data_IF_834839869825
#
_entry.id   IF_834839869825
#
_cell.length_a   1.000
_cell.length_b   1.000
_cell.length_c   1.000
_cell.angle_alpha   90.00
_cell.angle_beta   90.00
_cell.angle_gamma   90.00
#
_symmetry.space_group_name_H-M   'P 1'
#
loop_
_entity.id
_entity.type
_entity.pdbx_description
1 polymer ?
#
# COMPACT_ATOMS: atom_id res chain seq x y z
N UNK A 1 -59.38 -6.72 53.41
CA UNK A 1 -60.78 -5.16 52.64
C UNK A 1 -61.00 -5.68 51.75
N UNK A 2 -62.47 -6.48 52.15
CA UNK A 2 -63.64 -6.31 52.10
C UNK A 2 -64.40 -5.70 50.91
N UNK A 3 -64.82 -6.89 49.91
CA UNK A 3 -66.29 -7.08 49.81
C UNK A 3 -66.69 -6.61 48.55
N UNK A 4 -67.43 -7.09 47.54
CA UNK A 4 -69.09 -7.30 47.69
C UNK A 4 -69.43 -8.52 46.72
N UNK A 5 -70.14 -9.70 47.43
CA UNK A 5 -71.54 -10.24 47.27
C UNK A 5 -71.96 -10.53 45.97
N UNK A 6 -72.10 -11.68 45.39
CA UNK A 6 -73.44 -12.60 45.76
C UNK A 6 -74.17 -12.32 44.19
N UNK A 7 -74.77 -13.29 43.60
CA UNK A 7 -75.22 -14.64 43.25
C UNK A 7 -76.92 -14.35 42.79
N UNK A 8 -77.22 -14.99 41.58
CA UNK A 8 -78.72 -15.63 41.28
C UNK A 8 -78.09 -17.03 40.33
N UNK A 9 -79.04 -18.01 40.71
CA UNK A 9 -78.99 -19.35 40.70
C UNK A 9 -80.74 -19.25 40.31
N UNK A 10 -81.40 -20.16 39.40
CA UNK A 10 -80.95 -21.55 38.95
C UNK A 10 -81.69 -22.33 37.65
N UNK A 11 -81.27 -23.19 36.92
CA UNK A 11 -81.86 -24.32 36.67
C UNK A 11 -83.20 -24.51 35.31
N UNK A 12 -83.32 -25.62 34.48
CA UNK A 12 -82.73 -26.40 33.94
C UNK A 12 -83.14 -26.98 32.81
N UNK A 13 -81.83 -27.82 31.88
CA UNK A 13 -82.47 -28.40 30.52
C UNK A 13 -83.41 -29.27 30.45
N UNK A 14 -84.76 -28.78 29.49
CA UNK A 14 -85.11 -29.72 28.56
C UNK A 14 -84.80 -30.10 27.71
N UNK A 15 -84.52 -31.34 27.58
CA UNK A 15 -84.68 -31.80 26.19
C UNK A 15 -85.87 -31.87 24.92
N UNK A 16 -85.80 -31.41 23.80
CA UNK A 16 -86.78 -31.05 22.88
C UNK A 16 -86.14 -32.23 21.75
N UNK A 17 -86.12 -33.34 21.54
CA UNK A 17 -85.74 -33.74 19.76
C UNK A 17 -86.89 -33.51 19.14
N UNK A 18 -87.01 -33.08 18.39
CA UNK A 18 -87.23 -33.78 16.62
C UNK A 18 -86.70 -33.14 15.38
N UNK A 19 -86.50 -34.73 14.80
CA UNK A 19 -86.72 -33.93 13.42
C UNK A 19 -85.93 -33.55 12.06
N UNK A 20 -84.85 -34.46 12.06
CA UNK A 20 -84.35 -34.80 10.35
C UNK A 20 -85.12 -34.20 9.60
N UNK A 21 -85.09 -33.24 9.42
CA UNK A 21 -85.28 -32.91 7.38
C UNK A 21 -83.93 -32.34 6.47
N UNK A 22 -83.27 -33.59 5.80
CA UNK A 22 -82.54 -33.72 4.36
C UNK A 22 -82.85 -32.20 3.95
N UNK A 23 -81.62 -31.47 3.68
CA UNK A 23 -80.93 -30.82 2.83
C UNK A 23 -79.74 -29.94 3.67
N UNK A 24 -78.87 -30.42 4.13
CA UNK A 24 -77.26 -29.43 4.56
C UNK A 24 -76.25 -30.29 3.55
N UNK A 25 -76.45 -31.25 2.66
CA UNK A 25 -75.36 -32.06 1.99
C UNK A 25 -74.36 -31.21 0.74
N UNK A 26 -75.09 -30.36 0.36
CA UNK A 26 -74.23 -29.67 -0.69
C UNK A 26 -73.52 -28.64 -0.47
N UNK A 27 -73.76 -27.75 0.85
CA UNK A 27 -73.06 -26.59 1.20
C UNK A 27 -71.31 -26.76 2.03
N UNK A 28 -71.44 -28.31 3.05
CA UNK A 28 -70.10 -28.39 3.74
C UNK A 28 -69.10 -29.13 2.17
N UNK A 29 -69.20 -29.66 1.55
CA UNK A 29 -68.46 -29.78 0.11
C UNK A 29 -67.96 -29.28 -0.58
N UNK A 30 -68.24 -27.73 -0.56
CA UNK A 30 -67.89 -26.82 -0.96
C UNK A 30 -66.71 -26.11 -0.45
N UNK A 31 -66.78 -26.37 1.16
CA UNK A 31 -66.02 -25.54 2.25
C UNK A 31 -64.61 -26.54 2.34
N UNK A 32 -64.53 -28.04 2.17
CA UNK A 32 -63.72 -28.79 2.03
C UNK A 32 -62.87 -28.51 1.24
N UNK A 33 -62.87 -28.05 0.04
CA UNK A 33 -61.88 -27.84 -1.24
C UNK A 33 -61.06 -26.65 -1.28
N UNK A 34 -61.55 -25.49 -0.18
CA UNK A 34 -60.78 -24.50 0.05
C UNK A 34 -59.44 -24.03 1.05
N UNK A 35 -59.32 -25.40 1.70
CA UNK A 35 -57.67 -25.14 1.99
C UNK A 35 -56.82 -26.54 1.48
N UNK A 36 -56.91 -26.92 0.36
CA UNK A 36 -55.97 -27.95 -0.66
C UNK A 36 -54.82 -26.89 -1.22
N UNK A 37 -54.62 -25.83 -0.24
CA UNK A 37 -53.80 -25.01 -1.35
C UNK A 37 -52.72 -25.22 -0.61
N UNK A 38 -51.81 -26.12 -1.24
CA UNK A 38 -50.13 -26.78 -1.23
C UNK A 38 -49.45 -25.33 -1.17
N UNK A 39 -48.71 -24.81 -0.04
CA UNK A 39 -47.85 -23.79 -0.23
C UNK A 39 -46.71 -24.08 -0.75
N UNK A 40 -46.54 -24.24 -2.17
CA UNK A 40 -45.40 -25.35 -2.97
C UNK A 40 -44.71 -23.30 -2.36
N UNK A 41 -43.95 -23.62 -1.49
CA UNK A 41 -42.68 -22.66 -1.30
C UNK A 41 -41.26 -22.44 -2.96
N UNK A 42 -41.82 -22.78 -3.88
CA UNK A 42 -40.65 -22.26 -5.09
C UNK A 42 -39.45 -21.46 -4.30
N UNK A 43 -37.96 -22.03 -4.20
CA UNK A 43 -37.36 -21.32 -3.91
C UNK A 43 -37.18 -20.23 -4.55
N UNK A 44 -36.90 -18.61 -4.44
CA UNK A 44 -36.54 -18.06 -5.29
C UNK A 44 -35.49 -18.44 -6.54
N UNK A 45 -35.87 -18.61 -8.21
CA UNK A 45 -35.12 -18.64 -8.75
C UNK A 45 -33.78 -17.70 -9.03
N UNK A 46 -32.38 -18.23 -8.27
CA UNK A 46 -31.53 -17.22 -7.92
C UNK A 46 -31.08 -17.54 -9.33
N UNK A 47 -31.15 -16.13 -10.31
CA UNK A 47 -31.10 -15.66 -11.78
C UNK A 47 -29.25 -15.74 -11.39
N UNK A 48 -28.49 -16.66 -12.21
CA UNK A 48 -27.21 -17.04 -11.97
C UNK A 48 -26.79 -15.27 -12.59
N UNK A 49 -26.32 -14.59 -12.08
CA UNK A 49 -25.28 -13.70 -13.30
C UNK A 49 -24.45 -14.81 -13.91
N UNK A 50 -24.61 -14.12 -15.21
CA UNK A 50 -23.37 -14.44 -16.39
C UNK A 50 -21.88 -14.87 -16.08
N UNK A 51 -21.16 -15.28 -15.44
CA UNK A 51 -20.38 -15.38 -14.94
C UNK A 51 -18.79 -14.81 -15.78
N UNK A 52 -18.76 -13.34 -15.42
CA UNK A 52 -17.71 -12.91 -16.53
C UNK A 52 -16.58 -13.98 -16.74
N UNK A 53 -16.08 -14.04 -17.85
CA UNK A 53 -15.22 -15.22 -18.00
C UNK A 53 -13.98 -14.21 -16.77
N UNK A 54 -13.18 -15.51 -15.99
CA UNK A 54 -12.22 -15.18 -15.36
C UNK A 54 -10.51 -14.76 -16.24
N UNK A 55 -10.37 -13.24 -16.51
CA UNK A 55 -9.16 -13.25 -16.94
C UNK A 55 -7.98 -13.36 -15.87
N UNK A 56 -7.04 -13.87 -16.61
CA UNK A 56 -6.04 -14.38 -15.84
C UNK A 56 -4.93 -12.88 -15.51
N UNK A 57 -5.47 -12.18 -14.20
CA UNK A 57 -4.57 -10.95 -14.00
C UNK A 57 -3.00 -11.95 -14.36
N UNK A 58 -2.42 -10.88 -14.37
CA UNK A 58 -1.11 -11.34 -14.25
C UNK A 58 -0.49 -11.15 -13.01
N UNK A 59 0.10 -11.71 -12.10
CA UNK A 59 0.16 -11.97 -10.78
C UNK A 59 1.58 -10.74 -10.70
N UNK A 60 0.56 -9.86 -9.36
CA UNK A 60 1.70 -9.02 -9.16
C UNK A 60 3.07 -9.48 -9.03
N UNK A 61 4.06 -8.23 -8.97
CA UNK A 61 5.37 -8.81 -9.06
C UNK A 61 5.85 -9.22 -7.31
N UNK A 62 6.34 -9.99 -7.41
CA UNK A 62 7.30 -10.93 -6.67
C UNK A 62 7.47 -9.19 -5.33
N UNK A 63 7.55 -9.46 -4.07
CA UNK A 63 8.13 -8.91 -2.84
C UNK A 63 9.80 -9.13 -2.98
N UNK A 64 10.26 -7.66 -3.11
CA UNK A 64 12.11 -7.42 -3.26
C UNK A 64 12.43 -7.41 -1.71
N UNK A 65 13.49 -8.33 -1.33
CA UNK A 65 13.84 -8.08 -0.67
C UNK A 65 15.08 -7.36 -0.06
N UNK A 66 14.45 -6.06 0.45
CA UNK A 66 15.72 -4.89 1.13
C UNK A 66 16.43 -5.62 2.24
N UNK A 67 17.25 -6.27 1.22
CA UNK A 67 18.88 -6.45 2.35
C UNK A 67 18.98 -5.32 2.60
N UNK A 68 18.76 -4.96 4.04
CA UNK A 68 19.71 -3.72 4.58
C UNK A 68 20.99 -4.43 4.96
N UNK A 69 22.33 -3.52 4.18
CA UNK A 69 23.62 -4.15 4.67
C UNK A 69 24.22 -4.13 6.19
N UNK A 70 24.73 -5.19 6.72
CA UNK A 70 24.44 -5.30 8.27
C UNK A 70 25.48 -4.16 8.74
N UNK A 71 25.34 -3.26 9.18
CA UNK A 71 26.37 -2.43 10.03
C UNK A 71 26.70 -2.87 11.33
N UNK A 72 28.78 -3.18 10.89
CA UNK A 72 28.76 -3.65 12.29
C UNK A 72 28.65 -2.89 13.66
N UNK A 73 27.96 -3.15 14.46
CA UNK A 73 27.74 -3.09 15.58
C UNK A 73 29.52 -3.34 16.68
N UNK A 74 29.52 -2.22 17.12
CA UNK A 74 30.98 -2.51 17.72
C UNK A 74 30.41 -3.34 19.24
N UNK A 75 31.16 -4.49 19.37
CA UNK A 75 30.56 -5.37 20.28
C UNK A 75 31.51 -4.06 21.82
N UNK A 76 31.14 -4.40 23.27
CA UNK A 76 31.81 -3.81 24.22
C UNK A 76 33.01 -4.18 24.26
N UNK A 77 34.18 -3.01 24.59
CA UNK A 77 35.24 -2.74 24.42
C UNK A 77 36.08 -2.94 22.91
N UNK A 78 35.44 -2.93 22.12
CA UNK A 78 36.05 -3.17 20.69
C UNK A 78 36.08 -1.42 20.29
N UNK A 79 35.62 -0.66 21.20
CA UNK A 79 35.76 0.57 20.59
C UNK A 79 37.17 1.32 21.45
N UNK A 80 38.05 2.02 20.55
CA UNK A 80 39.56 2.69 20.96
C UNK A 80 38.49 3.70 21.49
N UNK A 81 39.32 4.16 22.62
CA UNK A 81 38.89 5.69 22.53
C UNK A 81 39.52 6.92 21.31
N UNK A 82 38.52 7.18 21.28
CA UNK A 82 38.22 8.39 20.05
C UNK A 82 39.01 9.36 20.86
N UNK A 83 40.51 9.55 20.42
CA UNK A 83 41.42 10.56 21.14
C UNK A 83 40.05 12.19 20.88
N UNK A 84 40.06 12.76 21.53
CA UNK A 84 39.02 14.10 21.12
C UNK A 84 39.77 14.87 19.94
N UNK A 85 39.63 14.47 18.89
CA UNK A 85 40.33 15.01 17.83
C UNK A 85 39.58 16.50 17.41
N UNK A 86 40.51 17.58 18.41
CA UNK A 86 39.91 18.86 18.60
C UNK A 86 39.14 19.14 17.03
N UNK A 87 38.22 20.03 17.18
CA UNK A 87 36.95 19.87 16.18
C UNK A 87 38.07 21.19 15.53
N UNK A 88 38.58 20.99 14.06
CA UNK A 88 38.91 21.90 13.61
C UNK A 88 38.38 23.40 13.72
N UNK A 89 38.60 24.39 14.35
CA UNK A 89 38.04 25.74 14.76
C UNK A 89 37.58 26.15 12.84
N UNK A 90 35.89 26.30 13.51
CA UNK A 90 35.36 27.09 11.83
C UNK A 90 36.76 28.21 11.68
N UNK A 91 36.73 28.87 10.53
CA UNK A 91 37.09 30.29 10.26
C UNK A 91 36.36 30.80 10.85
N UNK A 92 37.67 32.03 10.85
CA UNK A 92 36.69 33.36 11.98
C UNK A 92 35.81 34.32 10.81
N UNK A 93 36.69 34.69 9.80
CA UNK A 93 36.36 35.35 8.40
C UNK A 93 34.52 34.32 7.66
N UNK A 94 33.61 35.01 7.72
CA UNK A 94 32.40 34.72 6.67
C UNK A 94 32.69 34.21 5.56
N UNK A 95 33.47 35.00 4.57
CA UNK A 95 33.64 34.62 3.35
C UNK A 95 34.18 33.35 3.49
N UNK A 96 35.21 33.00 3.89
CA UNK A 96 36.01 31.37 4.14
C UNK A 96 34.70 30.44 4.29
N UNK A 97 34.23 30.68 5.48
CA UNK A 97 33.37 29.87 5.99
C UNK A 97 32.38 29.47 4.39
N UNK A 98 31.52 30.30 3.93
CA UNK A 98 31.02 30.25 2.70
C UNK A 98 31.54 29.41 1.71
N UNK A 99 32.84 29.84 1.49
CA UNK A 99 33.63 29.03 0.36
C UNK A 99 33.72 27.72 0.84
N UNK A 100 34.17 27.43 2.11
CA UNK A 100 34.21 26.05 2.69
C UNK A 100 33.08 25.22 3.02
N UNK A 101 32.06 26.13 2.79
CA UNK A 101 30.60 25.08 2.93
C UNK A 101 30.63 25.06 1.09
N UNK A 102 30.68 25.53 0.20
CA UNK A 102 30.11 25.35 -0.97
C UNK A 102 31.38 24.94 -1.29
N UNK A 103 32.44 24.28 -1.27
CA UNK A 103 33.56 23.57 -1.53
C UNK A 103 32.91 22.40 -0.81
N UNK A 104 32.94 21.96 0.65
CA UNK A 104 31.86 20.70 0.64
C UNK A 104 31.10 20.43 0.39
N UNK A 105 30.28 21.10 -0.47
CA UNK A 105 28.58 20.71 -1.18
C UNK A 105 28.88 20.27 -2.26
N UNK A 106 29.97 20.54 -2.84
CA UNK A 106 30.13 20.85 -4.35
C UNK A 106 30.53 18.84 -5.19
N UNK A 107 29.76 18.55 -5.57
CA UNK A 107 30.20 17.47 -6.24
C UNK A 107 30.91 16.96 -7.43
N UNK A 108 31.95 16.68 -8.11
CA UNK A 108 32.45 17.11 -8.86
C UNK A 108 32.04 15.86 -10.00
N UNK A 109 32.47 15.75 -11.18
CA UNK A 109 32.31 14.44 -12.11
C UNK A 109 32.93 13.74 -11.94
N UNK A 110 32.93 12.40 -11.57
CA UNK A 110 34.07 11.16 -11.67
C UNK A 110 33.81 10.04 -12.17
N UNK A 111 34.51 9.50 -12.89
CA UNK A 111 34.46 8.20 -13.71
C UNK A 111 33.95 7.30 -13.88
N UNK A 112 33.42 6.89 -12.59
CA UNK A 112 32.30 5.68 -12.05
C UNK A 112 31.02 6.34 -12.63
N UNK A 113 30.84 7.31 -12.83
CA UNK A 113 29.64 8.56 -12.79
C UNK A 113 29.20 8.23 -13.99
N UNK A 114 30.24 8.02 -15.34
CA UNK A 114 29.80 8.24 -16.61
C UNK A 114 29.21 6.72 -17.21
N UNK A 115 27.23 6.71 -17.51
CA UNK A 115 26.94 5.99 -18.31
C UNK A 115 27.15 6.38 -19.78
N UNK A 116 27.70 5.51 -20.40
CA UNK A 116 27.89 6.22 -22.24
C UNK A 116 28.44 7.88 -22.15
N UNK A 117 27.66 8.76 -22.48
CA UNK A 117 28.01 9.67 -22.41
C UNK A 117 27.46 10.69 -21.77
N UNK A 118 26.76 10.26 -20.87
CA UNK A 118 26.18 10.19 -19.73
C UNK A 118 26.53 10.89 -18.60
N UNK A 119 26.96 11.93 -17.91
CA UNK A 119 27.31 11.86 -16.33
C UNK A 119 26.15 12.34 -15.17
N UNK A 120 25.91 10.95 -14.76
CA UNK A 120 25.02 10.37 -14.18
C UNK A 120 25.29 10.88 -12.48
N UNK A 121 24.49 11.81 -11.74
CA UNK A 121 25.03 12.18 -10.33
C UNK A 121 23.68 11.63 -9.56
N UNK A 122 24.48 11.36 -7.93
CA UNK A 122 23.52 10.73 -7.09
C UNK A 122 22.53 12.42 -6.63
N UNK A 123 21.54 12.51 -6.62
CA UNK A 123 20.63 13.67 -6.25
C UNK A 123 20.68 13.47 -4.67
N UNK A 124 21.50 14.97 -4.11
CA UNK A 124 21.47 15.15 -2.50
C UNK A 124 20.45 16.34 -2.68
N UNK A 125 19.82 16.88 -1.49
CA UNK A 125 19.69 18.15 -1.87
C UNK A 125 20.54 19.21 -1.22
N UNK A 126 20.61 20.45 -1.78
CA UNK A 126 21.52 21.81 -1.13
C UNK A 126 23.18 21.12 -1.78
N UNK A 127 23.33 19.83 -3.20
CA UNK A 127 24.51 19.99 -3.31
C UNK A 127 24.56 20.42 -4.25
N UNK A 128 26.07 21.18 -4.61
CA UNK A 128 26.19 21.70 -5.76
C UNK A 128 27.08 21.06 -7.13
N UNK A 129 26.19 20.77 -8.20
CA UNK A 129 26.55 20.27 -9.43
C UNK A 129 27.91 20.39 -10.05
N UNK A 130 29.23 20.27 -10.46
CA UNK A 130 30.00 21.00 -11.01
C UNK A 130 29.70 19.99 -12.76
N UNK A 131 28.96 20.99 -13.73
CA UNK A 131 28.68 20.87 -14.77
C UNK A 131 30.37 21.56 -15.94
N UNK A 132 30.96 20.76 -16.65
CA UNK A 132 31.57 21.71 -17.62
C UNK A 132 31.31 21.34 -18.99
N UNK A 133 31.17 22.58 -19.46
CA UNK A 133 30.51 23.18 -21.17
C UNK A 133 31.75 23.47 -21.96
N UNK A 134 31.52 23.63 -23.45
CA UNK A 134 32.50 24.41 -24.09
C UNK A 134 31.79 24.83 -25.20
N UNK A 135 32.41 26.07 -25.46
CA UNK A 135 31.71 26.92 -26.77
C UNK A 135 32.04 25.65 -27.59
N UNK A 136 30.53 26.22 -28.80
CA UNK A 136 30.08 25.08 -29.65
C UNK A 136 29.41 24.35 -29.74
N UNK A 137 29.53 23.85 -28.35
CA UNK A 137 29.16 22.45 -27.69
C UNK A 137 27.59 22.71 -26.85
N UNK A 138 27.10 21.56 -26.98
CA UNK A 138 25.54 22.07 -26.13
C UNK A 138 25.48 20.88 -24.97
N UNK A 139 25.52 21.23 -24.11
CA UNK A 139 25.16 20.21 -22.71
C UNK A 139 24.21 20.05 -22.51
N UNK A 140 23.49 18.97 -22.48
CA UNK A 140 21.96 18.48 -22.01
C UNK A 140 22.09 18.25 -20.93
N UNK A 141 21.13 18.77 -20.24
CA UNK A 141 20.63 18.49 -18.36
C UNK A 141 19.03 17.87 -18.43
N UNK A 142 19.42 16.78 -18.19
CA UNK A 142 18.19 15.99 -18.26
C UNK A 142 17.51 15.16 -17.34
N UNK A 143 16.34 16.14 -16.67
CA UNK A 143 15.62 16.18 -15.15
C UNK A 143 14.90 14.48 -15.18
N UNK A 144 13.89 14.61 -14.04
CA UNK A 144 13.33 13.15 -13.83
C UNK A 144 12.14 13.13 -14.89
N UNK A 145 12.31 12.14 -15.16
CA UNK A 145 10.63 11.60 -16.21
C UNK A 145 9.90 11.95 -15.49
N UNK A 146 8.90 12.87 -15.62
CA UNK A 146 7.27 12.62 -15.20
C UNK A 146 8.08 14.39 -14.38
N UNK A 147 9.10 14.63 -14.02
CA UNK A 147 8.88 15.85 -13.17
C UNK A 147 8.96 17.30 -14.42
N UNK A 148 8.38 18.40 -13.82
CA UNK A 148 8.06 19.51 -14.46
C UNK A 148 8.59 20.61 -13.85
N UNK A 149 8.72 21.78 -14.88
CA UNK A 149 9.64 23.09 -14.49
C UNK A 149 8.14 23.75 -13.63
N UNK A 150 8.20 24.52 -12.90
CA UNK A 150 7.30 24.90 -11.96
C UNK A 150 7.76 26.46 -11.43
N UNK A 151 6.48 27.35 -11.22
CA UNK A 151 7.27 28.81 -11.17
C UNK A 151 7.41 30.03 -11.88
N UNK A 152 7.39 30.88 -11.56
CA UNK A 152 8.04 32.10 -12.78
C UNK A 152 9.83 31.78 -12.71
N UNK A 153 10.05 31.53 -13.86
CA UNK A 153 11.16 31.75 -13.87
C UNK A 153 12.15 30.47 -13.31
N UNK A 154 11.27 29.19 -13.98
CA UNK A 154 12.13 27.90 -13.29
C UNK A 154 13.20 27.96 -13.51
N UNK A 155 14.12 28.71 -14.22
CA UNK A 155 15.63 27.95 -15.15
C UNK A 155 16.15 29.97 -14.54
N UNK A 156 17.12 29.63 -13.70
CA UNK A 156 17.81 31.16 -13.24
C UNK A 156 19.17 30.78 -13.58
N UNK A 157 19.86 31.84 -14.33
CA UNK A 157 21.51 31.89 -14.32
C UNK A 157 22.33 33.00 -13.81
N UNK A 158 23.08 33.00 -13.18
CA UNK A 158 23.95 34.26 -12.34
C UNK A 158 24.43 35.01 -13.92
N UNK A 159 24.65 34.39 -15.02
CA UNK A 159 25.12 35.36 -16.30
C UNK A 159 24.31 34.65 -17.13
N UNK A 160 23.37 35.72 -17.75
CA UNK A 160 22.65 35.17 -18.88
C UNK A 160 22.90 36.09 -19.89
N UNK A 161 24.01 36.79 -20.11
CA UNK A 161 24.52 37.56 -21.41
C UNK A 161 25.38 36.36 -22.25
N UNK A 162 26.50 35.29 -21.19
CA UNK A 162 27.35 34.69 -21.84
C UNK A 162 26.76 33.31 -21.61
N UNK A 163 25.40 32.76 -21.30
CA UNK A 163 25.12 31.66 -21.32
C UNK A 163 23.71 31.64 -21.96
N UNK A 164 23.56 30.61 -22.69
CA UNK A 164 22.57 30.42 -23.92
C UNK A 164 21.85 29.50 -23.12
N UNK A 165 20.76 29.51 -22.37
CA UNK A 165 20.16 28.34 -21.67
C UNK A 165 18.71 28.43 -22.56
N UNK A 166 18.16 26.90 -23.13
CA UNK A 166 16.66 26.65 -23.61
C UNK A 166 16.06 25.89 -22.74
N UNK A 167 15.05 25.33 -23.01
CA UNK A 167 14.36 24.04 -22.40
C UNK A 167 13.61 23.63 -23.35
N UNK A 168 13.73 22.11 -23.62
CA UNK A 168 13.26 21.19 -24.52
C UNK A 168 12.57 20.13 -23.75
N UNK A 169 11.51 19.19 -24.06
CA UNK A 169 11.29 17.69 -24.07
C UNK A 169 10.79 16.76 -24.81
N UNK A 170 11.16 15.76 -23.70
CA UNK A 170 11.33 14.55 -24.79
C UNK A 170 10.39 13.83 -24.35
N UNK A 171 9.95 12.36 -24.99
CA UNK A 171 9.27 11.38 -24.92
C UNK A 171 7.72 11.95 -24.32
N UNK A 172 6.52 10.67 -24.41
CA UNK A 172 5.39 11.18 -23.99
C UNK A 172 4.56 10.83 -22.75
N UNK A 173 3.62 10.99 -22.23
CA UNK A 173 2.55 10.78 -20.97
C UNK A 173 3.50 10.37 -19.70
N UNK A 174 3.44 9.23 -19.15
CA UNK A 174 4.29 8.86 -17.80
C UNK A 174 5.90 9.06 -18.42
N UNK A 175 6.27 8.73 -19.53
CA UNK A 175 7.78 8.87 -20.03
C UNK A 175 8.36 10.20 -19.92
N UNK A 176 7.52 11.66 -20.30
CA UNK A 176 8.10 12.69 -20.84
C UNK A 176 9.28 13.49 -20.08
N UNK A 177 10.24 13.64 -20.52
CA UNK A 177 11.30 14.27 -19.48
C UNK A 177 11.68 15.37 -20.15
N UNK A 178 11.95 16.56 -19.35
CA UNK A 178 12.13 17.76 -19.95
C UNK A 178 13.82 18.09 -19.25
N UNK A 179 14.39 18.47 -20.66
CA UNK A 179 15.98 18.83 -20.79
C UNK A 179 16.37 20.19 -20.67
N UNK A 180 17.35 20.89 -19.98
CA UNK A 180 17.87 21.85 -20.29
C UNK A 180 19.45 22.18 -20.98
N UNK A 181 19.16 22.84 -22.24
CA UNK A 181 19.99 23.11 -22.89
C UNK A 181 21.05 24.04 -22.80
N UNK A 182 22.11 24.06 -22.79
CA UNK A 182 23.19 24.98 -21.81
C UNK A 182 24.56 25.07 -22.83
N UNK A 183 24.53 26.34 -23.01
CA UNK A 183 25.78 27.00 -23.92
C UNK A 183 26.73 28.11 -23.92
N UNK A 184 27.56 28.05 -23.40
CA UNK A 184 28.24 28.99 -23.05
C UNK A 184 29.25 29.79 -24.43
N UNK A 185 28.70 31.72 -24.03
CA UNK A 185 29.54 31.97 -25.57
C UNK A 185 30.83 32.43 -25.45
N UNK A 186 31.64 31.95 -24.62
CA UNK A 186 32.96 31.83 -24.14
C UNK A 186 33.65 31.01 -23.27
N UNK A 187 34.41 30.73 -23.78
CA UNK A 187 35.80 29.68 -22.93
C UNK A 187 36.03 30.10 -21.67
N UNK A 188 36.53 29.69 -20.29
CA UNK A 188 37.24 29.80 -19.29
C UNK A 188 36.09 31.24 -18.28
N UNK A 189 34.93 30.63 -18.68
CA UNK A 189 34.28 31.46 -18.03
C UNK A 189 33.50 30.72 -16.80
N UNK A 190 33.01 31.34 -15.83
CA UNK A 190 32.08 30.16 -14.64
C UNK A 190 30.61 31.06 -14.47
N UNK A 191 29.32 30.51 -14.19
CA UNK A 191 28.01 30.64 -13.48
C UNK A 191 27.58 29.53 -12.65
N UNK A 192 26.65 30.05 -12.20
CA UNK A 192 25.34 29.16 -11.19
C UNK A 192 24.35 29.09 -12.59
N UNK A 193 23.61 27.94 -12.59
CA UNK A 193 22.63 27.55 -12.94
C UNK A 193 21.41 27.01 -11.52
N UNK A 194 20.30 27.37 -11.41
CA UNK A 194 19.28 26.70 -10.26
C UNK A 194 18.26 26.61 -11.47
N UNK A 195 17.74 25.34 -11.41
CA UNK A 195 16.56 24.56 -11.87
C UNK A 195 15.52 24.46 -10.71
N UNK A 196 13.81 25.14 -10.74
CA UNK A 196 13.02 24.69 -9.85
C UNK A 196 12.27 23.86 -10.55
N UNK A 197 12.22 22.97 -9.74
CA UNK A 197 10.81 21.21 -10.31
C UNK A 197 9.74 21.74 -9.21
N UNK A 198 8.56 20.63 -9.72
CA UNK A 198 7.70 20.26 -8.85
C UNK A 198 7.99 19.34 -7.77
N UNK A 199 9.15 18.67 -8.19
CA UNK A 199 10.31 17.43 -6.77
C UNK A 199 11.00 18.27 -6.13
N UNK A 200 11.57 19.50 -6.61
CA UNK A 200 12.71 19.75 -6.33
C UNK A 200 13.92 20.73 -6.86
N UNK A 201 15.22 21.11 -6.37
CA UNK A 201 15.32 22.33 -7.07
C UNK A 201 17.31 22.04 -6.50
N UNK A 202 17.61 21.73 -8.47
CA UNK A 202 18.52 21.72 -8.85
C UNK A 202 20.22 23.09 -8.71
N UNK A 203 21.03 23.15 -7.72
CA UNK A 203 22.17 23.83 -8.31
C UNK A 203 23.63 23.50 -8.54
N UNK A 204 23.60 23.85 -9.52
CA UNK A 204 24.91 23.73 -10.57
C UNK A 204 25.85 24.90 -10.86
N UNK A 205 26.86 24.20 -10.79
CA UNK A 205 28.06 24.77 -11.03
C UNK A 205 28.64 25.06 -12.50
N UNK A 206 28.32 25.68 -13.47
CA UNK A 206 28.75 25.96 -14.54
C UNK A 206 30.06 26.42 -15.50
N UNK A 207 31.22 25.47 -15.90
CA UNK A 207 32.09 26.11 -16.26
C UNK A 207 32.66 25.37 -17.35
N UNK A 208 33.08 26.86 -18.57
CA UNK A 208 33.01 26.73 -19.75
C UNK A 208 34.71 26.58 -19.79
N UNK A 209 34.70 25.37 -21.26
CA UNK A 209 36.25 25.48 -21.29
C UNK A 209 36.38 25.33 -22.75
N UNK A 210 37.83 25.21 -23.15
CA UNK A 210 38.23 25.28 -24.30
C UNK A 210 37.38 24.64 -25.44
N UNK A 211 37.53 23.15 -24.95
CA UNK A 211 36.90 22.38 -25.65
C UNK A 211 36.61 20.76 -25.21
N UNK A 212 36.61 20.53 -23.66
CA UNK A 212 36.10 19.77 -22.67
C UNK A 212 34.96 20.13 -22.28
N UNK A 213 33.67 18.73 -22.62
CA UNK A 213 32.19 19.30 -21.98
C UNK A 213 32.00 18.02 -21.79
N UNK A 214 30.78 17.72 -21.48
CA UNK A 214 30.09 17.24 -20.44
C UNK A 214 28.74 17.29 -21.80
N UNK A 215 28.39 16.02 -22.47
CA UNK A 215 27.35 15.75 -23.59
C UNK A 215 26.08 15.75 -22.70
N UNK A 216 25.96 14.83 -21.41
CA UNK A 216 24.48 15.03 -21.05
C UNK A 216 24.63 15.11 -19.72
N UNK A 217 23.99 15.27 -18.89
CA UNK A 217 24.07 15.15 -17.46
C UNK A 217 22.76 14.89 -16.88
N UNK A 218 22.45 13.65 -15.95
CA UNK A 218 21.12 13.50 -15.40
C UNK A 218 21.71 12.76 -13.80
N UNK A 219 20.64 12.48 -13.37
CA UNK A 219 20.58 12.08 -11.29
C UNK A 219 20.05 11.24 -11.61
N UNK A 220 20.42 10.21 -10.35
CA UNK A 220 20.31 8.64 -10.32
C UNK A 220 19.21 9.69 -8.75
N UNK A 221 18.40 8.78 -8.17
CA UNK A 221 17.41 9.20 -7.07
C UNK A 221 17.23 8.06 -6.17
N UNK A 222 18.07 7.74 -5.39
CA UNK A 222 18.04 6.50 -4.51
C UNK A 222 17.45 6.30 -3.42
N UNK A 223 16.62 7.70 -2.96
CA UNK A 223 15.59 7.65 -2.04
C UNK A 223 14.26 7.36 -2.86
N UNK A 224 13.89 7.73 -4.09
CA UNK A 224 13.05 7.76 -4.76
C UNK A 224 12.54 6.08 -4.71
N UNK A 225 13.95 5.22 -5.30
CA UNK A 225 14.11 3.97 -5.79
C UNK A 225 13.46 3.10 -4.54
N UNK A 226 13.80 3.44 -2.96
CA UNK A 226 13.80 2.88 -2.32
C UNK A 226 12.30 3.15 -1.19
N UNK A 227 11.76 3.89 -1.86
CA UNK A 227 10.23 4.59 -1.24
C UNK A 227 9.52 3.60 -2.60
N UNK A 228 9.83 3.16 -3.76
CA UNK A 228 9.29 2.75 -4.78
C UNK A 228 8.93 1.36 -4.31
N UNK A 229 10.28 0.74 -3.81
CA UNK A 229 10.72 -0.77 -3.56
C UNK A 229 9.57 -1.00 -2.52
N UNK A 230 9.61 -0.52 -1.41
CA UNK A 230 8.65 -0.40 -0.30
C UNK A 230 7.15 -0.28 -0.55
N UNK A 231 6.86 0.53 -1.32
CA UNK A 231 5.13 0.59 -1.41
C UNK A 231 5.04 -1.03 -3.08
N UNK A 232 5.76 -1.38 -3.33
CA UNK A 232 5.58 -2.09 -4.32
C UNK A 232 5.55 -3.63 -3.48
N UNK A 233 6.47 -3.88 -2.46
CA UNK A 233 6.53 -4.78 -1.34
C UNK A 233 5.14 -4.88 -0.40
N UNK A 234 4.92 -3.46 0.34
CA UNK A 234 3.47 -3.41 0.86
C UNK A 234 1.97 -4.18 -0.36
N UNK A 235 2.17 -3.72 -1.52
CA UNK A 235 1.09 -4.24 -2.45
C UNK A 235 1.12 -5.78 -2.73
N UNK A 236 2.26 -5.84 -2.76
CA UNK A 236 2.82 -7.44 -3.20
C UNK A 236 1.96 -8.20 -1.91
N UNK A 237 2.55 -7.52 -0.44
CA UNK A 237 2.25 -8.27 0.63
C UNK A 237 0.70 -8.45 0.97
N UNK A 238 -0.23 -7.52 0.18
CA UNK A 238 -1.70 -7.29 0.59
C UNK A 238 -2.16 -8.13 -0.41
N UNK A 239 -1.92 -8.09 -1.64
CA UNK A 239 -2.26 -9.29 -2.89
C UNK A 239 -1.98 -10.46 -2.41
N UNK A 240 -1.46 -10.96 -1.46
CA UNK A 240 -0.81 -12.36 -0.93
C UNK A 240 -2.09 -13.22 -0.51
N UNK A 241 -2.47 -14.04 -1.24
CA UNK A 241 -3.45 -14.84 -0.59
C UNK A 241 -3.18 -15.65 0.73
N UNK A 242 -3.99 -15.63 1.50
CA UNK A 242 -3.91 -15.97 3.06
C UNK A 242 -3.56 -17.42 2.90
N UNK A 243 -3.88 -18.32 1.93
CA UNK A 243 -3.17 -19.68 2.10
C UNK A 243 -2.80 -20.15 0.32
N UNK A 244 -2.03 -21.01 0.55
CA UNK A 244 -1.61 -21.51 -1.30
C UNK A 244 -2.06 -22.65 -1.35
N UNK A 245 -2.26 -23.03 -2.30
CA UNK A 245 -2.40 -25.01 -2.48
C UNK A 245 -3.82 -25.49 -1.66
N UNK A 246 -4.42 -24.52 -1.09
CA UNK A 246 -6.32 -24.70 -1.06
C UNK A 246 -6.73 -25.61 -2.10
N UNK A 247 -7.37 -26.80 -1.84
CA UNK A 247 -7.92 -27.06 -2.66
C UNK A 247 -9.44 -27.19 -2.44
N UNK A 248 -9.99 -26.30 -3.75
CA UNK A 248 -11.17 -25.68 -3.03
C UNK A 248 -12.52 -27.09 -3.59
N UNK A 249 -12.18 -27.95 -3.70
CA UNK A 249 -13.23 -29.19 -3.91
C UNK A 249 -13.48 -30.26 -2.48
N UNK A 250 -12.28 -29.61 -1.42
CA UNK A 250 -12.17 -30.33 -0.22
C UNK A 250 -12.47 -29.32 0.69
N UNK A 251 -13.38 -28.23 0.94
CA UNK A 251 -13.32 -26.85 1.52
C UNK A 251 -14.74 -27.34 1.97
N UNK A 252 -14.32 -27.65 3.78
CA UNK A 252 -15.59 -28.00 4.89
C UNK A 252 -15.72 -26.65 5.51
N UNK A 253 -17.12 -26.16 5.75
CA UNK A 253 -17.74 -25.16 5.89
C UNK A 253 -18.55 -25.36 7.36
N UNK A 254 -18.56 -27.03 7.66
CA UNK A 254 -19.87 -27.39 8.64
C UNK A 254 -19.03 -27.03 10.06
N UNK A 255 -18.71 -25.72 10.22
CA UNK A 255 -18.57 -25.59 11.65
C UNK A 255 -19.58 -24.29 12.38
N UNK A 256 -19.84 -24.02 13.79
CA UNK A 256 -20.70 -23.67 14.46
C UNK A 256 -19.60 -22.32 15.03
N UNK A 257 -20.48 -21.18 15.44
CA UNK A 257 -19.68 -20.37 16.75
C UNK A 257 -20.92 -20.30 16.87
N UNK A 258 -20.46 -20.90 18.69
CA UNK A 258 -21.06 -20.65 20.00
C UNK A 258 -20.57 -19.35 20.63
N UNK A 259 -21.41 -18.48 21.56
CA UNK A 259 -20.55 -17.89 22.77
C UNK A 259 -21.36 -16.49 22.38
N UNK A 260 -20.32 -15.53 23.34
CA UNK A 260 -21.01 -14.01 23.52
C UNK A 260 -20.87 -13.25 22.47
N UNK A 261 -21.77 -12.27 22.13
CA UNK A 261 -21.28 -11.42 21.04
C UNK A 261 -19.90 -10.23 21.42
N UNK A 262 -18.97 -10.84 21.36
CA UNK A 262 -17.97 -10.06 21.60
C UNK A 262 -17.34 -9.50 20.32
N UNK A 263 -17.15 -7.78 20.36
CA UNK A 263 -16.44 -7.20 19.28
C UNK A 263 -15.67 -8.22 18.29
N UNK A 264 -14.74 -9.09 18.83
CA UNK A 264 -13.70 -9.77 18.53
C UNK A 264 -14.32 -11.45 17.80
N UNK A 265 -15.75 -11.42 17.58
CA UNK A 265 -15.97 -12.75 17.81
C UNK A 265 -15.90 -12.86 16.16
N UNK A 266 -14.93 -14.52 15.81
CA UNK A 266 -14.92 -14.63 14.48
C UNK A 266 -16.29 -14.95 13.61
N UNK A 267 -16.15 -14.48 12.60
CA UNK A 267 -17.53 -14.67 11.57
C UNK A 267 -17.70 -15.56 10.95
N UNK A 268 -16.61 -16.77 10.73
CA UNK A 268 -16.46 -17.82 9.92
C UNK A 268 -15.35 -18.31 9.90
N UNK A 269 -15.95 -20.24 10.61
CA UNK A 269 -14.51 -21.34 10.23
C UNK A 269 -14.33 -21.93 8.73
N UNK A 270 -13.36 -22.33 8.70
CA UNK A 270 -13.82 -23.64 7.59
C UNK A 270 -12.23 -24.12 7.47
N UNK A 271 -12.45 -25.92 7.01
CA UNK A 271 -11.43 -26.61 6.60
C UNK A 271 -10.86 -26.87 5.53
N UNK A 272 -9.46 -26.99 5.05
CA UNK A 272 -9.51 -27.56 3.76
C UNK A 272 -9.23 -28.83 3.71
N UNK A 273 -9.73 -29.77 4.69
CA UNK A 273 -8.61 -31.12 5.24
C UNK A 273 -7.19 -31.34 6.35
N UNK A 274 -6.60 -29.76 5.99
CA UNK A 274 -4.95 -29.96 6.06
C UNK A 274 -5.15 -28.83 7.26
N UNK A 275 -5.62 -27.73 7.19
CA UNK A 275 -5.28 -26.58 7.78
C UNK A 275 -6.98 -26.42 8.43
N UNK A 276 -7.33 -25.44 9.55
CA UNK A 276 -8.81 -24.70 9.49
C UNK A 276 -8.25 -23.36 9.58
N UNK A 277 -9.40 -22.68 8.93
CA UNK A 277 -9.31 -21.17 8.91
C UNK A 277 -10.26 -20.30 9.81
N UNK A 278 -10.12 -19.33 10.23
CA UNK A 278 -11.22 -18.71 11.28
C UNK A 278 -10.83 -16.98 10.54
N UNK A 279 -11.65 -16.57 10.46
CA UNK A 279 -12.10 -15.32 9.80
C UNK A 279 -12.73 -15.02 10.92
N UNK A 280 -12.00 -13.54 11.66
CA UNK A 280 -11.77 -12.18 12.28
C UNK A 280 -12.38 -10.68 11.84
N UNK A 281 -13.65 -10.30 12.15
CA UNK A 281 -13.69 -9.17 11.62
C UNK A 281 -12.69 -7.79 11.28
N UNK A 282 -12.66 -7.70 10.40
CA UNK A 282 -11.41 -6.31 9.96
C UNK A 282 -10.84 -5.52 11.21
N UNK A 283 -11.55 -5.58 11.82
CA UNK A 283 -11.37 -4.37 13.32
C UNK A 283 -10.40 -5.20 14.26
N UNK A 284 -9.97 -6.63 14.03
CA UNK A 284 -9.58 -7.44 15.10
C UNK A 284 -8.01 -6.51 15.11
N UNK A 285 -7.56 -6.54 13.85
CA UNK A 285 -6.27 -5.53 13.84
C UNK A 285 -6.00 -4.31 14.76
N UNK A 286 -6.99 -4.11 15.47
CA UNK A 286 -6.64 -2.42 16.75
C UNK A 286 -7.25 -3.27 17.84
N UNK A 287 -6.86 -4.45 18.26
CA UNK A 287 -7.28 -5.32 19.46
C UNK A 287 -6.29 -6.73 19.53
N UNK A 288 -6.64 -7.32 20.92
CA UNK A 288 -5.55 -8.22 20.71
C UNK A 288 -6.18 -9.98 20.18
N UNK A 289 -5.75 -10.48 19.36
CA UNK A 289 -6.16 -12.00 18.73
C UNK A 289 -6.22 -12.69 19.92
N UNK A 290 -7.37 -13.39 20.28
CA UNK A 290 -8.14 -14.32 21.25
C UNK A 290 -6.69 -15.68 21.32
N UNK A 291 -6.17 -15.84 22.53
CA UNK A 291 -5.41 -17.56 22.02
C UNK A 291 -6.62 -18.82 21.84
N UNK A 292 -5.84 -19.31 21.11
CA UNK A 292 -6.63 -20.49 20.16
C UNK A 292 -6.86 -21.69 21.16
N UNK A 293 -7.50 -22.40 21.72
CA UNK A 293 -7.13 -23.81 22.30
C UNK A 293 -8.05 -25.36 21.97
N UNK A 294 -7.81 -26.05 21.47
CA UNK A 294 -8.71 -27.56 20.98
C UNK A 294 -8.99 -28.07 22.20
N UNK A 295 -10.28 -28.29 22.28
CA UNK A 295 -10.63 -29.22 23.20
C UNK A 295 -10.66 -31.02 22.66
N UNK A 296 -10.17 -31.83 23.67
CA UNK A 296 -10.04 -33.26 23.50
C UNK A 296 -11.32 -33.73 23.06
N UNK A 297 -11.19 -34.65 22.64
CA UNK A 297 -12.88 -35.75 22.67
C UNK A 297 -13.14 -36.04 23.96
N UNK A 298 -12.80 -36.06 24.93
CA UNK A 298 -13.31 -36.36 26.19
C UNK A 298 -13.53 -35.32 27.06
N UNK A 299 -13.34 -33.94 26.48
CA UNK A 299 -13.48 -32.32 26.76
C UNK A 299 -12.82 -31.81 27.85
N UNK A 300 -12.03 -32.39 28.65
CA UNK A 300 -11.24 -32.73 30.01
C UNK A 300 -9.73 -32.02 29.95
N UNK A 301 -9.05 -31.82 28.53
CA UNK A 301 -7.82 -31.74 28.22
C UNK A 301 -8.09 -30.52 27.13
N UNK A 302 -7.66 -28.90 27.23
CA UNK A 302 -7.18 -27.75 26.30
C UNK A 302 -5.76 -27.60 26.38
N UNK A 303 -5.78 -28.17 24.95
CA UNK A 303 -4.31 -27.63 23.99
C UNK A 303 -4.34 -26.61 23.42
N UNK A 304 -3.04 -25.93 24.02
CA UNK A 304 -2.30 -24.94 23.11
C UNK A 304 -1.93 -25.36 21.98
N UNK A 305 -2.30 -24.44 20.42
CA UNK A 305 -1.77 -24.55 19.25
C UNK A 305 -1.28 -23.64 18.46
N UNK A 306 0.33 -24.73 17.68
CA UNK A 306 0.56 -23.35 16.96
C UNK A 306 -0.22 -22.43 16.18
N UNK A 307 -0.86 -21.55 15.44
CA UNK A 307 -1.66 -20.82 14.83
C UNK A 307 -0.65 -19.69 14.32
N UNK A 308 -1.01 -19.12 13.22
CA UNK A 308 -0.46 -18.63 12.42
C UNK A 308 -1.53 -17.43 12.43
N UNK A 309 -0.95 -16.01 12.37
CA UNK A 309 -2.61 -15.23 11.80
C UNK A 309 -1.75 -14.58 11.05
N UNK A 310 -2.72 -14.42 9.87
CA UNK A 310 -2.62 -13.40 8.69
C UNK A 310 -3.73 -12.83 8.12
N UNK A 311 -3.53 -11.28 8.28
CA UNK A 311 -4.34 -10.07 8.09
C UNK A 311 -5.58 -10.59 9.34
N UNK A 312 -6.97 -10.57 9.02
CA UNK A 312 -8.18 -10.74 9.91
C UNK A 312 -8.53 -12.56 9.81
N UNK A 313 -7.35 -13.29 9.66
CA UNK A 313 -7.50 -15.17 9.35
C UNK A 313 -6.44 -15.54 10.37
N UNK A 314 -7.01 -16.14 11.01
CA UNK A 314 -6.33 -17.31 12.18
C UNK A 314 -6.10 -18.70 11.20
N UNK A 315 -4.83 -19.62 10.97
CA UNK A 315 -4.61 -20.57 10.55
C UNK A 315 -4.16 -21.59 11.52
N UNK A 316 -4.89 -22.45 12.01
CA UNK A 316 -4.38 -23.72 12.84
C UNK A 316 -3.95 -24.61 11.69
N UNK A 317 -2.87 -25.15 11.51
CA UNK A 317 -2.02 -26.58 11.30
C UNK A 317 -2.56 -27.25 12.40
N UNK A 318 -3.30 -29.03 11.20
CA UNK A 318 -3.77 -30.04 12.30
C UNK A 318 -2.72 -30.95 12.22
#
# INVERSE_FOLDING_TARGET
MFDTLRTVRPAPLKAGFPQFRKSVFPLVLLSATALASCATKKPPQISYDDPHPAVLAADPPAPVQVVELPRPLPLPGQLKPVKETRRTPEPAEPTARVNQANAAARMQPVRDGFINAMQVYPYTQGALYQVYTAVGQITDVALQPGEQLVGSGPVAAGDTVRWVIGDTESGSGGTRQIHILVKPTRADITTNLVINTDRRTYHMELRSTTGTYMASVSWQYPQDQLIALRRQNTRAEAAQPVATGVDLASINFRYSIEGDRAPWRPLRAFDDGRQVFIEFPRGIGQGEMPPLFIVGPQGDTSELVNYRVRGNHMIVDR
#
